data_IF_836055524836
#
_entry.id   IF_836055524836
#
_cell.length_a   1.000
_cell.length_b   1.000
_cell.length_c   1.000
_cell.angle_alpha   90.00
_cell.angle_beta   90.00
_cell.angle_gamma   90.00
#
_symmetry.space_group_name_H-M   'P 1'
#
loop_
_entity.id
_entity.type
_entity.pdbx_description
1 polymer ?
#
# COMPACT_ATOMS: atom_id res chain seq x y z
N UNK A 1 5.93 39.69 -14.18
CA UNK A 1 6.39 38.89 -15.33
C UNK A 1 6.19 38.17 -14.79
N UNK A 2 5.16 36.91 -15.53
CA UNK A 2 4.72 35.50 -14.40
C UNK A 2 5.60 34.28 -15.13
N UNK A 3 6.04 34.33 -14.05
CA UNK A 3 7.38 33.11 -14.10
C UNK A 3 6.79 32.22 -14.17
N UNK A 4 6.52 31.19 -16.01
CA UNK A 4 5.65 30.01 -16.38
C UNK A 4 6.70 28.62 -15.32
N UNK A 5 6.13 28.87 -14.41
CA UNK A 5 6.85 27.73 -13.51
C UNK A 5 6.66 25.81 -14.41
N UNK A 6 7.78 25.12 -14.67
CA UNK A 6 7.89 24.02 -15.77
C UNK A 6 6.47 23.26 -15.17
N UNK A 7 5.57 22.81 -15.99
CA UNK A 7 4.56 21.82 -16.20
C UNK A 7 5.28 20.74 -17.37
N UNK A 8 4.07 19.43 -16.70
CA UNK A 8 4.80 18.16 -17.89
C UNK A 8 4.14 18.66 -18.84
N UNK A 9 4.56 18.42 -19.97
CA UNK A 9 3.83 18.54 -21.49
C UNK A 9 4.34 17.31 -22.49
N UNK A 10 3.24 16.80 -23.32
CA UNK A 10 3.84 15.67 -24.59
C UNK A 10 4.36 14.19 -23.52
N UNK A 11 4.11 13.68 -22.03
CA UNK A 11 5.01 12.82 -21.49
C UNK A 11 4.40 11.46 -22.04
N UNK A 12 5.64 10.63 -22.03
CA UNK A 12 5.50 9.26 -21.98
C UNK A 12 4.89 8.36 -20.77
N UNK A 13 4.54 7.19 -21.02
CA UNK A 13 3.71 6.84 -19.43
C UNK A 13 5.15 6.75 -18.40
N UNK A 14 6.05 6.77 -18.81
CA UNK A 14 6.80 6.40 -17.25
C UNK A 14 7.35 7.88 -16.97
N UNK A 15 7.08 9.08 -17.35
CA UNK A 15 7.24 10.11 -17.24
C UNK A 15 5.75 10.90 -16.73
N UNK A 16 4.71 10.17 -16.69
CA UNK A 16 3.75 10.37 -15.76
C UNK A 16 3.43 9.33 -14.60
N UNK A 17 4.37 8.41 -14.70
CA UNK A 17 4.70 7.41 -13.11
C UNK A 17 5.69 8.31 -12.49
N UNK A 18 6.49 9.06 -12.71
CA UNK A 18 7.47 9.84 -12.51
C UNK A 18 6.70 11.31 -11.64
N UNK A 19 5.76 11.38 -12.85
CA UNK A 19 4.55 12.46 -12.15
C UNK A 19 3.89 12.30 -10.96
N UNK A 20 3.39 11.13 -11.02
CA UNK A 20 2.67 10.65 -9.70
C UNK A 20 3.41 10.07 -8.63
N UNK A 21 4.89 9.97 -8.94
CA UNK A 21 5.23 10.15 -7.35
C UNK A 21 6.29 11.32 -7.02
N UNK A 22 6.54 11.78 -8.05
CA UNK A 22 7.05 13.11 -7.56
C UNK A 22 5.66 14.22 -6.97
N UNK A 23 4.31 14.07 -7.49
CA UNK A 23 3.40 14.92 -6.97
C UNK A 23 3.09 13.95 -5.35
N UNK A 24 3.18 13.19 -5.05
CA UNK A 24 2.79 12.32 -4.00
C UNK A 24 4.20 12.81 -2.98
N UNK A 25 5.48 12.83 -3.20
CA UNK A 25 6.46 12.78 -2.47
C UNK A 25 6.55 14.62 -1.91
N UNK A 26 5.88 15.47 -2.56
CA UNK A 26 5.37 17.24 -2.33
C UNK A 26 4.36 16.70 -1.56
N UNK A 27 3.12 16.51 -1.98
CA UNK A 27 2.24 16.20 -0.81
C UNK A 27 2.77 15.86 0.33
N UNK A 28 3.12 14.85 0.65
CA UNK A 28 3.86 14.68 1.79
C UNK A 28 4.45 15.79 2.62
N UNK A 29 5.53 16.16 2.03
CA UNK A 29 6.03 16.94 2.35
C UNK A 29 5.48 18.17 2.85
N UNK A 30 4.49 18.86 1.94
CA UNK A 30 3.75 19.88 2.65
C UNK A 30 3.07 19.88 3.52
N UNK A 31 2.28 18.02 3.28
CA UNK A 31 1.01 18.24 4.85
C UNK A 31 1.78 18.18 6.11
N UNK A 32 3.29 17.79 6.10
CA UNK A 32 4.08 17.58 7.27
C UNK A 32 4.44 18.72 7.67
N UNK A 33 4.91 19.86 6.59
CA UNK A 33 5.15 21.39 6.80
C UNK A 33 4.08 22.12 7.36
N UNK A 34 2.71 21.69 6.50
CA UNK A 34 1.25 22.35 7.31
C UNK A 34 0.84 22.31 8.79
N UNK A 35 1.07 20.78 8.80
CA UNK A 35 1.26 20.65 10.41
C UNK A 35 2.00 21.03 11.74
N UNK A 36 2.85 21.69 11.15
CA UNK A 36 3.89 22.00 11.71
C UNK A 36 5.04 20.96 12.00
N UNK A 37 5.18 19.37 11.12
CA UNK A 37 5.83 18.69 11.22
C UNK A 37 7.51 19.12 10.70
N UNK A 38 8.32 18.21 10.40
CA UNK A 38 9.36 17.73 10.11
C UNK A 38 9.85 17.29 8.76
N UNK A 39 10.66 17.22 7.76
CA UNK A 39 11.10 16.78 6.96
C UNK A 39 12.65 17.21 6.68
N UNK A 40 12.99 15.55 6.31
CA UNK A 40 14.30 14.85 6.24
C UNK A 40 15.08 14.43 4.59
N UNK A 41 15.65 15.31 4.11
CA UNK A 41 16.18 14.78 2.87
C UNK A 41 17.71 14.45 2.81
N UNK A 42 17.82 13.57 2.31
CA UNK A 42 19.35 12.79 1.96
C UNK A 42 19.01 12.56 0.73
N UNK A 43 20.12 12.01 -0.04
CA UNK A 43 20.15 11.40 -1.39
C UNK A 43 19.61 10.49 -1.46
N UNK A 44 18.50 10.58 -2.51
CA UNK A 44 17.65 9.53 -3.08
C UNK A 44 16.33 9.34 -1.66
N UNK A 45 16.07 9.95 -0.39
CA UNK A 45 15.54 9.53 0.59
C UNK A 45 15.12 10.54 1.02
N UNK A 46 13.24 10.39 1.24
CA UNK A 46 12.96 11.75 1.94
C UNK A 46 12.14 11.71 2.88
N UNK A 47 11.96 11.97 4.15
CA UNK A 47 10.97 11.43 5.16
C UNK A 47 10.75 12.58 5.89
N UNK A 48 8.92 12.17 5.88
CA UNK A 48 8.52 13.52 6.31
C UNK A 48 7.71 12.78 8.07
N UNK A 49 7.82 13.93 9.18
CA UNK A 49 6.60 13.29 10.71
C UNK A 49 6.08 14.38 10.91
N UNK A 50 4.91 14.41 11.10
CA UNK A 50 3.57 15.22 11.15
C UNK A 50 3.36 15.35 12.49
N UNK A 51 4.22 14.63 13.32
CA UNK A 51 4.12 14.74 15.16
C UNK A 51 3.18 13.04 15.48
N UNK A 52 3.86 13.23 16.82
CA UNK A 52 3.35 11.80 17.35
C UNK A 52 1.84 11.02 16.61
N UNK A 53 1.08 11.46 16.82
CA UNK A 53 -0.46 10.78 16.24
C UNK A 53 -0.49 10.72 15.21
N UNK A 54 0.66 11.24 14.22
CA UNK A 54 0.35 10.93 12.54
C UNK A 54 1.72 10.60 12.02
N UNK A 55 1.14 9.81 10.82
CA UNK A 55 1.94 8.86 10.32
C UNK A 55 2.37 9.64 9.67
N UNK A 56 4.24 9.02 9.75
CA UNK A 56 5.00 9.35 8.96
C UNK A 56 5.36 8.60 7.42
N UNK A 57 5.66 9.34 6.59
CA UNK A 57 5.62 9.15 4.90
C UNK A 57 7.37 8.75 4.29
N UNK A 58 7.72 7.97 3.98
CA UNK A 58 9.30 8.00 3.42
C UNK A 58 8.79 7.93 1.53
N UNK A 59 8.43 8.81 1.20
CA UNK A 59 8.36 9.28 -0.19
C UNK A 59 9.16 8.68 -1.49
N UNK A 60 8.94 7.59 -2.45
CA UNK A 60 9.22 7.31 -3.70
C UNK A 60 11.08 7.42 -3.21
N UNK A 61 11.86 6.41 -2.41
CA UNK A 61 13.15 6.52 -1.99
C UNK A 61 13.87 5.82 -3.76
N UNK A 62 15.00 6.26 -4.26
CA UNK A 62 15.90 6.06 -5.20
C UNK A 62 17.34 5.98 -4.80
N UNK A 63 17.68 4.73 -4.09
CA UNK A 63 18.92 4.91 -3.61
C UNK A 63 19.95 3.81 -4.12
N UNK A 64 21.28 4.47 -3.96
CA UNK A 64 22.37 3.66 -4.58
C UNK A 64 22.41 2.44 -4.01
N UNK A 65 22.51 0.84 -4.25
CA UNK A 65 22.18 0.05 -3.46
C UNK A 65 23.31 -0.62 -3.06
N UNK A 66 24.60 0.27 -3.14
CA UNK A 66 25.93 0.09 -2.15
C UNK A 66 25.80 0.56 -0.74
N UNK A 67 24.81 2.08 -0.95
CA UNK A 67 25.00 2.97 0.67
C UNK A 67 22.88 2.50 1.54
N UNK A 68 22.41 1.69 0.58
CA UNK A 68 21.01 1.78 0.71
C UNK A 68 20.66 1.67 1.93
N UNK A 69 21.19 0.30 2.62
CA UNK A 69 21.27 -0.51 4.07
C UNK A 69 21.61 0.66 5.00
N UNK A 70 22.99 1.32 4.85
CA UNK A 70 23.30 2.63 6.19
C UNK A 70 22.34 3.84 5.71
N UNK A 71 21.43 4.35 4.43
CA UNK A 71 20.55 5.26 4.58
C UNK A 71 19.27 4.76 5.35
N UNK A 72 18.98 3.84 5.44
CA UNK A 72 18.15 3.19 5.78
C UNK A 72 17.97 3.17 7.65
N UNK A 73 19.48 2.73 8.32
CA UNK A 73 19.26 2.74 9.31
C UNK A 73 19.42 3.97 9.81
N UNK A 74 19.76 4.87 9.20
CA UNK A 74 20.18 6.28 9.60
C UNK A 74 18.49 7.29 9.66
N UNK A 75 18.02 6.53 8.69
CA UNK A 75 16.39 6.99 8.99
C UNK A 75 15.42 6.04 9.87
N UNK A 76 15.58 4.83 9.99
CA UNK A 76 15.28 4.44 11.12
C UNK A 76 15.75 5.07 12.92
N UNK A 77 17.20 5.60 12.99
CA UNK A 77 17.26 6.39 13.68
C UNK A 77 16.96 7.80 13.96
N UNK A 78 16.44 8.12 12.58
CA UNK A 78 15.57 9.33 12.79
C UNK A 78 14.14 9.30 13.67
N UNK A 79 13.41 8.26 12.83
CA UNK A 79 12.29 8.07 13.36
C UNK A 79 12.17 7.61 14.92
N UNK A 80 13.16 7.01 15.49
CA UNK A 80 13.38 6.78 16.92
C UNK A 80 13.81 7.73 17.81
N UNK A 81 14.07 8.79 16.88
CA UNK A 81 14.33 10.45 17.83
C UNK A 81 12.64 11.03 17.86
N UNK A 82 12.08 10.81 16.15
CA UNK A 82 11.02 11.55 16.39
C UNK A 82 9.85 10.47 16.20
N UNK A 83 9.75 9.78 17.42
CA UNK A 83 8.25 8.34 16.78
C UNK A 83 6.92 9.17 16.37
N UNK A 84 6.12 8.41 15.06
CA UNK A 84 5.32 8.84 14.71
C UNK A 84 3.95 7.88 14.89
N UNK A 85 2.87 7.83 14.96
CA UNK A 85 2.28 6.43 14.90
C UNK A 85 1.76 5.48 14.00
N UNK A 86 2.75 5.48 13.16
CA UNK A 86 3.07 4.92 11.81
C UNK A 86 3.82 5.29 10.69
N UNK A 87 4.87 4.32 9.72
CA UNK A 87 5.71 4.98 8.75
C UNK A 87 5.51 3.88 7.57
N UNK A 88 5.16 4.64 6.56
CA UNK A 88 4.59 4.58 5.20
C UNK A 88 5.91 4.91 4.48
N UNK A 89 6.35 3.87 4.10
CA UNK A 89 6.97 3.85 2.81
C UNK A 89 6.71 3.44 1.85
N UNK A 90 6.47 4.45 0.39
CA UNK A 90 5.97 4.14 -1.07
C UNK A 90 6.94 4.24 -1.93
N UNK A 91 6.41 3.38 -3.04
CA UNK A 91 7.54 3.70 -4.37
C UNK A 91 7.08 2.98 -5.67
N UNK A 92 7.63 3.64 -6.43
CA UNK A 92 7.29 3.18 -7.80
C UNK A 92 7.69 1.25 -8.17
N UNK A 93 7.09 0.95 -8.99
CA UNK A 93 7.50 -0.49 -9.13
C UNK A 93 8.60 -0.55 -10.93
N UNK A 94 9.94 -1.03 -10.79
CA UNK A 94 10.01 -1.44 -9.37
C UNK A 94 10.46 -0.58 -8.74
N UNK A 95 10.73 -0.58 -7.31
CA UNK A 95 11.61 -0.17 -6.01
C UNK A 95 13.06 -0.03 -6.63
N UNK A 96 13.93 1.15 -6.17
CA UNK A 96 15.08 1.50 -6.56
C UNK A 96 15.57 1.43 -4.85
N UNK A 97 16.55 0.48 -4.35
CA UNK A 97 17.29 -0.56 -5.36
C UNK A 97 15.89 -1.55 -5.44
N UNK A 98 16.37 -2.71 -6.33
CA UNK A 98 15.52 -3.57 -6.15
C UNK A 98 15.08 -4.57 -5.09
N UNK A 99 16.21 -4.48 -4.25
CA UNK A 99 16.00 -4.92 -3.15
C UNK A 99 15.19 -3.91 -1.81
N UNK A 100 15.11 -2.95 -2.12
CA UNK A 100 14.35 -2.22 -1.04
C UNK A 100 13.34 -2.55 -0.66
N UNK A 101 12.48 -3.73 -0.76
CA UNK A 101 11.41 -4.42 0.09
C UNK A 101 11.56 -5.15 1.30
N UNK A 102 13.21 -5.96 0.82
CA UNK A 102 13.76 -6.59 1.86
C UNK A 102 14.36 -6.09 2.83
N UNK A 103 15.03 -5.10 2.58
CA UNK A 103 15.97 -4.33 3.17
C UNK A 103 15.03 -3.35 4.23
N UNK A 104 13.67 -2.85 4.21
CA UNK A 104 12.16 -2.24 5.20
C UNK A 104 12.15 -3.83 5.66
N UNK A 105 11.94 -5.09 5.28
CA UNK A 105 11.21 -6.00 6.04
C UNK A 105 12.01 -6.57 7.17
N UNK A 106 13.73 -6.42 6.50
CA UNK A 106 14.77 -6.81 7.80
C UNK A 106 14.20 -5.60 8.86
N UNK A 107 14.08 -4.54 8.84
CA UNK A 107 13.81 -2.83 10.13
C UNK A 107 12.49 -3.10 10.00
N UNK A 108 11.96 -4.16 10.22
CA UNK A 108 10.58 -4.17 11.08
C UNK A 108 9.21 -3.98 10.11
N UNK A 109 9.12 -3.17 8.60
CA UNK A 109 8.66 -3.11 8.15
C UNK A 109 7.71 -4.10 7.77
N UNK A 110 6.39 -4.55 7.17
CA UNK A 110 5.56 -5.14 6.80
C UNK A 110 5.06 -4.43 5.43
N UNK A 111 4.67 -5.88 4.07
CA UNK A 111 3.90 -4.92 2.95
C UNK A 111 3.02 -4.89 3.06
N UNK A 112 2.89 -3.92 2.77
CA UNK A 112 1.23 -2.88 1.92
C UNK A 112 0.39 -3.30 1.13
N UNK A 113 -0.43 -2.87 0.79
CA UNK A 113 -1.04 -2.59 -0.22
C UNK A 113 -0.24 -2.41 -1.80
N UNK A 114 -0.49 -2.69 -2.81
CA UNK A 114 -0.22 -1.77 -4.34
C UNK A 114 -0.82 -0.92 -4.66
N UNK A 115 -0.02 0.76 -4.79
CA UNK A 115 -0.97 1.62 -5.47
C UNK A 115 -1.04 1.44 -7.06
N UNK A 116 -2.10 2.17 -7.53
CA UNK A 116 -2.19 1.77 -8.77
C UNK A 116 -2.46 3.14 -9.37
N UNK A 117 -1.36 3.45 -9.97
CA UNK A 117 -1.22 4.93 -10.68
C UNK A 117 -2.05 4.90 -12.16
N UNK A 118 -2.41 6.09 -12.26
CA UNK A 118 -3.26 6.58 -13.55
C UNK A 118 -3.14 8.23 -13.58
N UNK A 119 -3.13 8.21 -15.21
CA UNK A 119 -2.88 9.29 -15.81
C UNK A 119 -3.72 9.83 -16.57
N UNK A 120 -3.74 11.66 -17.09
CA UNK A 120 -5.11 11.49 -17.97
C UNK A 120 -4.62 12.89 -18.65
N UNK A 121 -4.52 13.10 -19.50
CA UNK A 121 -4.03 13.90 -20.73
C UNK A 121 -5.52 14.94 -20.35
N UNK A 122 -5.41 16.22 -19.76
CA UNK A 122 -6.49 16.68 -19.34
C UNK A 122 -7.59 17.66 -21.20
N UNK A 123 -6.48 17.56 -21.98
CA UNK A 123 -7.42 17.90 -23.39
C UNK A 123 -8.17 16.68 -23.43
N UNK A 124 -8.44 15.24 -22.81
CA UNK A 124 -8.91 14.27 -23.70
C UNK A 124 -9.57 14.01 -22.67
N UNK A 125 -9.97 14.69 -21.98
CA UNK A 125 -11.10 14.63 -20.19
C UNK A 125 -12.37 14.28 -21.00
N UNK A 126 -12.95 13.42 -20.91
CA UNK A 126 -14.30 13.03 -21.00
C UNK A 126 -15.53 13.67 -19.75
N UNK A 127 -16.54 14.91 -20.15
CA UNK A 127 -16.90 15.54 -19.27
C UNK A 127 -18.50 15.20 -19.30
N UNK A 128 -18.69 14.59 -20.10
CA UNK A 128 -20.37 14.16 -20.63
C UNK A 128 -20.26 13.30 -19.64
N UNK A 129 -21.01 13.07 -18.32
CA UNK A 129 -21.85 12.23 -17.56
C UNK A 129 -23.24 12.30 -16.83
N UNK A 130 -24.36 11.29 -16.40
CA UNK A 130 -25.03 12.09 -16.24
C UNK A 130 -24.72 12.34 -14.39
N UNK A 131 -25.65 13.48 -13.55
CA UNK A 131 -25.18 13.59 -12.49
C UNK A 131 -26.77 13.75 -11.93
N UNK A 132 -27.57 13.70 -10.47
CA UNK A 132 -28.53 14.03 -10.29
C UNK A 132 -28.96 15.04 -10.34
N UNK A 133 -30.60 15.21 -10.24
CA UNK A 133 -30.92 16.59 -10.53
C UNK A 133 -30.63 17.65 -8.87
N UNK A 134 -30.36 18.45 -8.93
CA UNK A 134 -30.16 19.36 -7.82
C UNK A 134 -28.85 19.52 -7.02
N UNK A 135 -27.91 18.66 -7.94
CA UNK A 135 -26.15 18.64 -7.89
C UNK A 135 -25.58 19.83 -7.97
N UNK A 136 -25.08 20.36 -6.90
CA UNK A 136 -24.41 21.63 -7.03
C UNK A 136 -22.79 21.23 -6.43
N UNK A 137 -21.96 22.01 -7.55
CA UNK A 137 -20.39 21.96 -7.26
C UNK A 137 -19.52 22.80 -6.71
N UNK A 138 -18.97 23.31 -6.01
CA UNK A 138 -18.38 24.21 -5.15
C UNK A 138 -17.49 23.73 -4.85
N UNK A 139 -16.18 24.75 -5.39
CA UNK A 139 -14.79 25.35 -4.43
C UNK A 139 -14.89 25.93 -3.20
N UNK A 140 -14.62 24.98 -2.38
CA UNK A 140 -14.13 24.93 -1.22
C UNK A 140 -13.22 24.48 -0.06
N UNK A 141 -12.55 25.29 0.70
CA UNK A 141 -11.46 25.09 1.73
C UNK A 141 -11.81 25.40 3.22
N UNK A 142 -13.13 26.43 2.87
CA UNK A 142 -13.42 26.75 4.64
C UNK A 142 -14.45 25.84 4.90
N UNK A 143 -15.26 25.01 4.41
CA UNK A 143 -16.64 24.65 4.45
C UNK A 143 -15.62 23.18 5.38
N UNK A 144 -16.04 23.02 6.53
CA UNK A 144 -16.18 21.75 7.44
C UNK A 144 -16.93 20.89 7.00
N UNK A 145 -16.61 19.34 6.36
CA UNK A 145 -16.89 18.41 5.51
C UNK A 145 -16.98 17.14 6.83
N UNK A 146 -15.81 17.45 7.78
CA UNK A 146 -15.52 16.25 8.89
C UNK A 146 -16.20 16.12 9.71
N UNK A 147 -17.78 16.70 9.67
CA UNK A 147 -19.26 16.44 10.61
C UNK A 147 -19.88 15.66 9.61
N UNK A 148 -19.32 15.79 8.36
CA UNK A 148 -21.01 14.69 7.40
C UNK A 148 -20.87 13.40 7.66
N UNK A 149 -22.17 12.14 8.20
CA UNK A 149 -21.38 11.06 8.47
C UNK A 149 -20.93 10.38 7.67
N UNK A 150 -19.97 9.51 7.72
CA UNK A 150 -19.69 8.35 6.63
C UNK A 150 -19.25 8.99 5.76
N UNK A 151 -18.59 10.61 5.09
CA UNK A 151 -18.21 10.70 4.04
C UNK A 151 -16.78 10.39 4.26
N UNK A 152 -16.05 9.33 2.86
CA UNK A 152 -14.57 9.42 2.96
C UNK A 152 -13.89 10.06 3.03
N UNK A 153 -13.06 10.38 3.66
CA UNK A 153 -11.84 11.19 3.34
C UNK A 153 -11.68 13.07 3.80
N UNK A 154 -13.07 13.11 4.95
CA UNK A 154 -13.30 14.26 5.19
C UNK A 154 -12.52 14.64 6.43
N UNK A 155 -11.67 14.12 7.16
CA UNK A 155 -11.18 14.64 8.30
C UNK A 155 -9.78 14.66 8.18
N UNK A 156 -8.74 14.54 9.37
CA UNK A 156 -7.62 14.22 9.64
C UNK A 156 -6.82 12.91 8.63
N UNK A 157 -8.10 12.23 8.28
CA UNK A 157 -7.48 10.85 7.39
C UNK A 157 -7.14 10.81 6.47
N UNK A 158 -7.54 11.89 5.53
CA UNK A 158 -7.16 12.15 3.98
C UNK A 158 -5.97 12.76 3.63
N UNK A 159 -5.76 12.25 2.68
CA UNK A 159 -4.02 12.47 1.58
C UNK A 159 -3.93 14.00 1.69
N UNK A 160 -4.75 14.81 1.38
CA UNK A 160 -4.74 16.06 1.32
C UNK A 160 -5.13 16.40 2.95
N UNK A 161 -4.17 17.08 3.61
CA UNK A 161 -4.92 17.61 4.89
C UNK A 161 -5.36 19.01 5.21
N UNK A 162 -6.82 19.16 6.36
CA UNK A 162 -7.28 20.56 6.20
C UNK A 162 -6.10 21.66 6.33
N UNK A 163 -5.29 21.87 7.13
CA UNK A 163 -3.83 22.68 7.25
C UNK A 163 -3.72 22.99 6.16
N UNK A 164 -3.27 22.00 5.48
CA UNK A 164 -2.52 22.18 3.72
C UNK A 164 -3.52 23.50 2.92
N UNK A 165 -4.87 23.06 3.10
CA UNK A 165 -5.83 23.64 2.11
C UNK A 165 -5.85 24.86 2.93
N UNK A 166 -5.81 25.13 3.61
CA UNK A 166 -6.14 26.55 4.68
C UNK A 166 -4.87 27.42 4.32
N UNK A 167 -4.06 26.85 4.43
CA UNK A 167 -1.80 27.44 4.54
C UNK A 167 -1.42 27.84 3.32
N UNK A 168 -1.63 26.73 2.32
CA UNK A 168 -1.65 26.70 0.69
C UNK A 168 -2.74 26.45 -0.37
N UNK A 169 -3.94 27.76 -0.53
CA UNK A 169 -4.64 27.24 -1.02
C UNK A 169 -4.46 27.63 -2.69
N UNK A 170 -3.53 28.31 -2.85
CA UNK A 170 -2.65 28.62 -4.43
C UNK A 170 -2.31 27.12 -4.79
N UNK A 171 -1.45 26.39 -4.46
CA UNK A 171 -1.33 24.74 -4.54
C UNK A 171 -2.21 23.90 -4.25
N UNK A 172 -3.63 23.96 -3.47
CA UNK A 172 -4.42 23.20 -3.06
C UNK A 172 -5.98 23.41 -3.14
N UNK A 173 -6.54 23.07 -3.59
CA UNK A 173 -8.14 23.16 -3.51
C UNK A 173 -8.91 22.08 -3.82
N UNK A 174 -10.01 22.12 -2.75
CA UNK A 174 -11.27 21.51 -2.69
C UNK A 174 -12.23 21.85 -3.28
N UNK A 175 -13.17 20.46 -3.80
CA UNK A 175 -14.73 20.58 -4.76
C UNK A 175 -15.43 19.51 -4.02
N UNK A 176 -16.65 20.55 -3.23
CA UNK A 176 -17.53 20.14 -2.31
C UNK A 176 -19.17 19.65 -3.50
N UNK A 177 -19.49 18.52 -3.57
CA UNK A 177 -20.81 18.62 -3.96
C UNK A 177 -21.88 18.49 -3.20
N UNK A 178 -22.69 19.29 -3.07
CA UNK A 178 -23.88 19.23 -2.29
C UNK A 178 -25.19 18.86 -3.46
N UNK A 179 -25.90 18.05 -2.76
CA UNK A 179 -27.09 17.35 -3.05
C UNK A 179 -27.97 18.28 -2.82
N UNK A 180 -29.32 18.67 -3.14
CA UNK A 180 -30.49 19.45 -2.36
C UNK A 180 -29.67 20.66 -1.27
N UNK A 181 -28.60 20.91 -1.18
CA UNK A 181 -28.42 21.47 0.03
C UNK A 181 -27.35 20.51 1.32
N UNK A 182 -27.45 19.50 0.48
CA UNK A 182 -26.62 18.19 1.69
C UNK A 182 -25.30 18.60 0.76
N UNK A 183 -23.94 17.88 1.50
CA UNK A 183 -22.87 17.44 1.55
C UNK A 183 -22.95 15.82 1.12
N UNK A 184 -22.65 15.63 -0.21
CA UNK A 184 -22.53 14.11 -0.46
C UNK A 184 -21.54 13.35 -1.73
N UNK A 185 -20.67 14.39 -1.50
CA UNK A 185 -19.11 14.14 -1.78
C UNK A 185 -17.82 14.98 -2.29
N UNK A 186 -16.90 14.97 -1.87
CA UNK A 186 -15.51 15.77 -2.41
C UNK A 186 -14.71 14.84 -3.14
N UNK A 187 -13.73 15.67 -3.67
CA UNK A 187 -12.72 15.93 -4.21
C UNK A 187 -11.44 16.93 -3.75
N UNK A 188 -10.17 16.60 -3.75
CA UNK A 188 -9.11 17.65 -4.02
C UNK A 188 -8.12 17.47 -4.54
N UNK A 189 -7.40 18.70 -5.48
CA UNK A 189 -6.24 18.54 -6.18
C UNK A 189 -5.43 19.40 -5.85
N UNK A 190 -4.14 18.76 -5.93
CA UNK A 190 -2.79 19.69 -5.23
C UNK A 190 -1.98 19.61 -6.42
N UNK A 191 -1.42 21.00 -6.97
CA UNK A 191 -0.76 21.45 -7.84
C UNK A 191 0.65 21.37 -7.70
N UNK A 192 1.41 20.51 -8.51
CA UNK A 192 3.17 20.65 -8.50
C UNK A 192 3.65 21.20 -9.78
N UNK A 193 4.47 21.75 -9.41
CA UNK A 193 5.58 22.59 -10.75
C UNK A 193 6.94 21.89 -10.79
N UNK A 194 7.71 21.96 -11.66
CA UNK A 194 8.97 20.97 -11.93
C UNK A 194 9.10 20.54 -13.50
N UNK A 195 10.25 19.80 -13.71
CA UNK A 195 10.06 18.63 -14.84
C UNK A 195 8.91 17.90 -14.77
N UNK A 196 8.49 17.48 -13.56
CA UNK A 196 7.05 16.41 -13.63
C UNK A 196 6.05 16.98 -12.68
N UNK A 197 5.83 18.65 -13.67
CA UNK A 197 4.53 19.10 -12.59
C UNK A 197 3.48 18.46 -12.80
N UNK A 198 2.73 18.06 -12.13
CA UNK A 198 1.33 17.46 -12.76
C UNK A 198 0.37 17.77 -11.94
N UNK A 199 -1.04 17.40 -11.76
CA UNK A 199 -2.67 18.09 -11.12
C UNK A 199 -2.21 16.41 -10.39
N UNK A 200 -2.23 16.22 -9.25
CA UNK A 200 -2.64 15.01 -8.24
C UNK A 200 -3.96 15.48 -8.02
N UNK A 201 -4.89 14.21 -7.88
CA UNK A 201 -6.06 13.88 -7.49
C UNK A 201 -6.37 13.32 -6.08
N UNK A 202 -6.94 13.99 -4.79
CA UNK A 202 -6.94 12.98 -3.76
C UNK A 202 -7.95 13.46 -3.10
N UNK A 203 -8.53 12.58 -2.04
CA UNK A 203 -9.79 12.06 -1.03
C UNK A 203 -10.83 12.40 -1.79
N UNK A 204 -11.20 11.72 -2.70
CA UNK A 204 -12.55 11.46 -3.67
C UNK A 204 -13.32 10.42 -2.74
N UNK A 205 -14.01 11.42 -2.20
CA UNK A 205 -15.42 10.31 -1.36
C UNK A 205 -16.87 10.79 -1.82
N UNK A 206 -17.21 9.97 -1.68
CA UNK A 206 -18.83 10.26 -1.69
C UNK A 206 -19.69 9.32 -0.95
N UNK A 207 -20.95 9.68 0.04
CA UNK A 207 -21.25 9.21 0.84
C UNK A 207 -21.69 7.90 0.57
N UNK A 208 -22.15 6.74 1.32
CA UNK A 208 -22.73 5.40 1.06
C UNK A 208 -23.86 5.69 0.15
N UNK A 209 -24.80 6.64 0.71
CA UNK A 209 -26.03 6.74 0.23
C UNK A 209 -26.50 7.27 -1.72
N UNK A 210 -25.39 8.01 -1.69
CA UNK A 210 -25.51 8.95 -3.26
C UNK A 210 -24.28 8.37 -3.81
N UNK A 211 -23.71 7.24 -3.94
CA UNK A 211 -23.31 6.53 -4.51
C UNK A 211 -23.75 5.92 -6.17
N UNK A 212 -22.97 5.62 -7.09
CA UNK A 212 -23.12 5.19 -8.35
C UNK A 212 -24.06 6.33 -9.12
N UNK A 213 -24.80 7.14 -8.60
CA UNK A 213 -25.35 8.25 -9.23
C UNK A 213 -24.54 9.18 -9.99
N UNK A 214 -23.21 8.92 -10.52
CA UNK A 214 -22.18 10.09 -10.80
C UNK A 214 -21.42 11.41 -10.12
N UNK A 215 -21.66 11.26 -8.73
CA UNK A 215 -21.54 12.57 -8.34
C UNK A 215 -20.06 12.18 -8.41
N UNK A 216 -19.48 11.23 -8.08
CA UNK A 216 -18.02 10.71 -7.96
C UNK A 216 -16.90 11.04 -9.15
N UNK A 217 -17.35 11.40 -10.02
CA UNK A 217 -16.75 11.56 -11.56
C UNK A 217 -17.32 12.99 -11.32
N UNK A 218 -18.18 13.70 -11.13
CA UNK A 218 -18.45 15.36 -11.29
C UNK A 218 -17.45 16.11 -10.56
N UNK A 219 -17.41 15.44 -9.05
CA UNK A 219 -16.04 15.86 -8.29
C UNK A 219 -14.82 15.77 -8.85
N UNK A 220 -14.29 14.93 -9.21
CA UNK A 220 -13.05 14.79 -10.42
C UNK A 220 -12.65 15.65 -11.33
N UNK A 221 -13.84 15.63 -12.23
CA UNK A 221 -14.19 16.66 -13.37
C UNK A 221 -14.08 18.17 -12.77
N UNK A 222 -14.25 18.48 -11.74
CA UNK A 222 -14.53 19.80 -11.54
C UNK A 222 -12.41 20.00 -11.25
N UNK A 223 -12.05 19.19 -10.36
CA UNK A 223 -10.75 19.25 -10.30
C UNK A 223 -9.97 19.58 -10.99
N UNK A 224 -10.24 18.50 -12.47
CA UNK A 224 -9.66 18.30 -13.62
C UNK A 224 -10.04 19.47 -14.18
N UNK A 225 -11.29 20.10 -14.14
CA UNK A 225 -11.32 21.64 -15.35
C UNK A 225 -10.47 22.91 -14.73
N UNK A 226 -10.47 22.57 -13.62
CA UNK A 226 -10.04 23.78 -12.53
C UNK A 226 -8.24 23.26 -12.86
N UNK A 227 -7.29 22.45 -13.01
CA UNK A 227 -6.31 22.13 -13.09
C UNK A 227 -5.69 22.46 -14.28
N UNK A 228 -6.53 22.74 -15.12
CA UNK A 228 -6.58 22.70 -16.84
C UNK A 228 -6.23 24.01 -16.93
N UNK A 229 -7.25 24.71 -16.09
CA UNK A 229 -7.95 26.76 -16.28
C UNK A 229 -6.43 27.18 -15.77
N UNK A 230 -5.85 26.27 -14.59
CA UNK A 230 -4.49 26.90 -13.98
C UNK A 230 -3.36 26.32 -15.02
N UNK A 231 -3.65 25.67 -15.94
CA UNK A 231 -2.46 25.94 -17.05
C UNK A 231 -2.13 24.51 -16.96
N UNK A 232 -2.21 23.43 -16.00
CA UNK A 232 -2.06 22.21 -16.03
C UNK A 232 -2.29 21.03 -17.57
N UNK A 233 -1.29 19.97 -18.29
CA UNK A 233 -1.70 19.01 -19.27
C UNK A 233 -1.89 18.03 -18.72
N UNK A 234 -2.12 17.59 -17.24
CA UNK A 234 -1.81 16.36 -17.25
C UNK A 234 -2.21 16.15 -15.32
N UNK A 235 -3.29 14.90 -15.65
CA UNK A 235 -3.83 14.75 -13.79
C UNK A 235 -3.15 13.36 -13.55
N UNK A 236 -2.93 13.01 -12.95
CA UNK A 236 -2.06 11.93 -11.89
C UNK A 236 -3.27 11.38 -10.30
N UNK A 237 -3.07 10.11 -10.35
CA UNK A 237 -4.19 9.74 -8.98
C UNK A 237 -3.35 8.47 -9.06
N UNK A 238 -3.56 7.92 -6.87
CA UNK A 238 -3.53 6.40 -6.67
C UNK A 238 -5.30 6.12 -6.70
N UNK A 239 -5.92 5.48 -7.80
CA UNK A 239 -6.84 4.99 -8.06
C UNK A 239 -7.14 3.41 -7.17
N UNK A 240 -8.25 3.37 -6.23
CA UNK A 240 -9.11 2.22 -5.66
C UNK A 240 -10.02 1.58 -6.05
N UNK A 241 -10.54 2.21 -7.28
CA UNK A 241 -11.42 2.22 -8.07
C UNK A 241 -11.38 2.57 -9.97
N UNK A 242 -10.59 1.80 -10.56
CA UNK A 242 -10.39 1.68 -11.88
C UNK A 242 -11.11 2.38 -12.61
N UNK A 243 -12.38 1.51 -12.25
CA UNK A 243 -13.62 1.49 -13.73
C UNK A 243 -13.93 3.19 -13.87
N UNK A 244 -14.16 3.34 -12.41
CA UNK A 244 -14.36 4.73 -12.67
C UNK A 244 -14.05 5.75 -13.46
N UNK A 245 -12.88 6.19 -12.61
CA UNK A 245 -11.42 7.37 -13.37
C UNK A 245 -11.62 6.77 -14.89
N UNK A 246 -11.50 5.31 -15.33
CA UNK A 246 -11.36 5.24 -16.88
C UNK A 246 -12.33 5.84 -17.74
N UNK A 247 -13.71 6.12 -17.29
CA UNK A 247 -14.92 6.40 -17.53
C UNK A 247 -14.36 8.32 -17.53
N UNK A 248 -13.68 8.67 -17.09
CA UNK A 248 -13.66 10.08 -17.04
C UNK A 248 -12.28 10.24 -18.09
N UNK A 249 -11.67 8.91 -18.45
CA UNK A 249 -10.35 9.22 -19.41
C UNK A 249 -9.01 9.04 -18.90
N UNK A 250 -8.93 8.55 -17.28
CA UNK A 250 -8.19 8.09 -16.98
C UNK A 250 -7.60 6.75 -17.28
N UNK A 251 -5.94 6.48 -17.53
CA UNK A 251 -5.41 5.40 -18.05
C UNK A 251 -4.12 4.85 -16.94
N UNK A 252 -3.93 3.61 -16.90
CA UNK A 252 -3.39 2.85 -15.73
C UNK A 252 -2.04 3.44 -16.47
N UNK A 253 -0.89 3.74 -15.95
CA UNK A 253 0.61 4.03 -16.43
C UNK A 253 1.55 3.19 -15.48
N UNK A 254 1.19 2.53 -14.19
CA UNK A 254 1.79 1.96 -13.16
C UNK A 254 1.18 1.42 -12.11
N UNK A 255 2.02 0.68 -11.27
CA UNK A 255 1.56 0.38 -9.87
C UNK A 255 2.62 0.94 -9.38
N UNK A 256 2.57 1.04 -8.26
CA UNK A 256 3.52 0.87 -6.76
C UNK A 256 3.87 -0.28 -5.96
N UNK A 257 4.40 -0.24 -4.54
CA UNK A 257 4.42 -0.83 -3.55
C UNK A 257 4.50 0.43 -2.42
N UNK A 258 3.73 -0.21 -1.13
CA UNK A 258 3.74 0.59 0.17
C UNK A 258 4.44 -0.74 1.05
N UNK A 259 5.14 0.08 1.80
CA UNK A 259 5.52 -1.23 3.31
C UNK A 259 4.92 -0.24 4.38
N UNK A 260 4.37 -0.48 5.56
CA UNK A 260 4.11 0.00 6.37
C UNK A 260 4.88 -0.94 7.60
N UNK A 261 5.54 0.25 8.69
CA UNK A 261 6.01 0.17 9.86
C UNK A 261 4.98 0.71 10.76
N UNK A 262 4.01 -0.22 11.85
CA UNK A 262 3.08 -0.43 12.75
C UNK A 262 3.54 -0.35 14.27
N UNK A 263 3.48 0.78 15.19
CA UNK A 263 3.45 0.23 16.91
C UNK A 263 5.10 0.40 17.01
N UNK A 264 5.54 0.05 18.34
CA UNK A 264 6.43 0.63 18.77
C UNK A 264 7.44 -0.39 18.93
N UNK A 265 7.47 -1.51 18.20
CA UNK A 265 8.67 -2.62 18.11
C UNK A 265 10.18 -2.21 18.12
N UNK A 266 10.32 -1.07 16.53
CA UNK A 266 11.08 -0.43 15.92
C UNK A 266 12.06 0.38 17.04
N UNK A 267 11.14 0.75 17.89
CA UNK A 267 11.85 1.89 19.25
C UNK A 267 12.03 1.05 20.30
N UNK A 268 11.38 0.26 21.31
CA UNK A 268 11.73 -0.91 21.83
C UNK A 268 12.46 -1.57 22.13
N UNK A 269 12.39 -2.41 20.55
CA UNK A 269 13.24 -3.67 20.27
C UNK A 269 13.69 -3.76 18.81
N UNK A 270 14.61 -2.12 18.81
CA UNK A 270 15.48 -2.08 17.53
C UNK A 270 16.11 -3.41 17.37
N UNK A 271 16.32 -3.88 16.05
CA UNK A 271 16.79 -5.13 15.61
C UNK A 271 17.87 -4.69 15.57
N UNK A 272 18.86 -6.02 15.66
CA UNK A 272 20.63 -5.46 15.88
C UNK A 272 21.25 -5.46 14.21
N UNK A 273 22.25 -4.76 14.22
CA UNK A 273 23.21 -4.78 13.30
C UNK A 273 23.14 -6.04 12.71
N UNK A 274 23.32 -7.47 13.48
CA UNK A 274 23.86 -8.54 12.50
C UNK A 274 22.31 -9.16 11.91
N UNK A 275 21.01 -8.74 12.85
CA UNK A 275 20.09 -9.43 12.79
C UNK A 275 19.37 -8.71 11.25
N UNK A 276 19.60 -7.52 11.30
CA UNK A 276 19.68 -6.53 9.64
C UNK A 276 20.20 -7.22 8.83
N UNK A 277 21.74 -7.78 8.76
CA UNK A 277 22.04 -8.19 7.67
C UNK A 277 21.98 -9.72 7.83
N UNK A 278 21.68 -10.22 8.38
CA UNK A 278 21.02 -11.64 8.53
C UNK A 278 19.94 -11.95 7.27
N UNK A 279 18.74 -11.03 7.78
CA UNK A 279 17.20 -11.39 7.57
C UNK A 279 17.64 -10.76 6.08
N UNK A 280 18.76 -9.53 5.86
CA UNK A 280 18.56 -9.24 4.44
C UNK A 280 19.21 -10.01 3.57
N UNK A 281 20.37 -10.99 4.21
CA UNK A 281 21.12 -11.99 3.28
C UNK A 281 19.84 -13.07 2.56
N UNK A 282 19.18 -13.78 3.80
CA UNK A 282 18.01 -14.96 3.39
C UNK A 282 17.25 -13.99 2.52
N UNK A 283 16.68 -13.14 2.49
CA UNK A 283 15.75 -12.25 1.64
C UNK A 283 16.25 -12.04 0.38
N UNK A 284 17.73 -11.79 -0.22
CA UNK A 284 18.24 -11.96 -1.20
C UNK A 284 18.61 -13.04 -1.48
N UNK A 285 17.73 -14.43 -1.11
CA UNK A 285 18.85 -15.42 -1.33
C UNK A 285 20.15 -15.88 -1.17
N UNK A 286 20.91 -14.90 -0.51
CA UNK A 286 22.35 -14.87 -0.01
C UNK A 286 22.53 -15.82 0.97
N UNK A 287 23.51 -16.96 0.89
CA UNK A 287 23.96 -18.28 1.96
C UNK A 287 24.75 -16.83 3.25
N UNK A 288 24.14 -16.70 4.37
CA UNK A 288 25.39 -15.76 5.40
C UNK A 288 26.28 -16.78 5.61
N UNK A 289 27.42 -15.76 5.68
CA UNK A 289 29.11 -16.50 6.52
C UNK A 289 29.02 -17.21 7.39
N UNK A 290 29.24 -18.88 7.73
CA UNK A 290 29.49 -18.58 9.37
C UNK A 290 30.13 -17.95 10.33
N UNK A 291 29.54 -17.31 11.36
CA UNK A 291 30.04 -16.79 12.56
C UNK A 291 29.86 -15.02 12.29
N UNK A 292 28.78 -14.71 11.13
CA UNK A 292 28.26 -13.41 10.59
C UNK A 292 27.24 -13.07 11.64
N UNK A 293 26.76 -14.36 12.46
CA UNK A 293 25.15 -14.22 12.94
C UNK A 293 25.64 -15.23 13.99
N UNK A 294 24.45 -14.95 15.37
CA UNK A 294 24.40 -15.67 16.24
C UNK A 294 23.49 -16.79 15.80
N UNK A 295 23.64 -17.96 16.53
CA UNK A 295 22.62 -18.74 16.19
C UNK A 295 21.31 -18.94 16.54
N UNK A 296 21.14 -18.24 18.05
CA UNK A 296 19.80 -17.93 18.08
C UNK A 296 18.72 -16.96 17.36
N UNK A 297 19.86 -16.66 16.48
CA UNK A 297 18.87 -15.33 15.13
C UNK A 297 18.43 -15.80 14.58
N UNK A 298 18.57 -17.63 14.15
CA UNK A 298 17.44 -18.25 13.48
C UNK A 298 16.48 -18.26 13.67
N UNK A 299 15.83 -18.19 15.27
CA UNK A 299 15.14 -18.83 15.70
C UNK A 299 14.02 -17.42 16.22
N UNK A 300 14.94 -16.22 15.87
CA UNK A 300 14.22 -15.25 16.52
C UNK A 300 13.46 -14.08 15.17
N UNK A 301 12.54 -13.94 15.73
CA UNK A 301 11.23 -13.24 15.28
C UNK A 301 11.57 -11.80 15.11
N UNK A 302 11.50 -11.20 13.85
CA UNK A 302 11.61 -10.03 12.98
C UNK A 302 10.61 -9.09 13.68
N UNK A 303 11.46 -7.62 13.49
CA UNK A 303 10.55 -6.57 14.83
C UNK A 303 9.20 -6.15 13.81
N UNK A 304 8.71 -7.17 12.36
CA UNK A 304 7.44 -7.00 11.82
C UNK A 304 6.76 -8.48 12.22
N UNK A 305 7.05 -9.62 12.87
CA UNK A 305 6.76 -10.53 13.35
C UNK A 305 6.71 -11.47 12.63
N UNK A 306 7.55 -11.77 11.51
CA UNK A 306 8.00 -12.54 10.72
C UNK A 306 9.09 -13.89 11.01
N UNK A 307 9.03 -15.11 11.56
CA UNK A 307 10.37 -15.62 11.18
C UNK A 307 11.23 -15.62 9.82
N UNK A 308 12.07 -15.75 9.67
CA UNK A 308 13.26 -16.32 8.63
C UNK A 308 12.92 -16.83 7.73
N UNK A 309 12.19 -18.13 8.06
CA UNK A 309 11.14 -18.61 6.95
C UNK A 309 10.67 -17.92 6.64
N UNK A 310 9.85 -17.58 7.38
CA UNK A 310 8.50 -16.70 6.16
C UNK A 310 8.86 -15.37 5.45
N UNK A 311 10.82 -15.24 5.96
CA UNK A 311 10.84 -14.20 5.04
C UNK A 311 11.55 -14.50 3.70
N UNK A 312 12.12 -15.54 4.00
CA UNK A 312 12.58 -16.09 2.74
C UNK A 312 11.67 -16.49 1.82
N UNK A 313 10.14 -16.93 2.19
CA UNK A 313 9.04 -17.62 1.54
C UNK A 313 8.81 -16.31 0.60
N UNK A 314 8.45 -15.15 1.62
CA UNK A 314 7.66 -14.04 0.89
C UNK A 314 8.79 -13.41 0.07
N UNK A 315 9.83 -13.52 -0.14
CA UNK A 315 10.99 -12.98 -1.46
C UNK A 315 11.06 -14.30 -2.13
N UNK A 316 10.76 -15.37 -2.26
CA UNK A 316 10.81 -16.50 -3.00
C UNK A 316 12.28 -16.65 -3.01
N UNK A 317 12.45 -17.22 -1.67
CA UNK A 317 14.09 -17.54 -1.81
C UNK A 317 14.07 -19.28 -1.48
N UNK A 318 14.26 -20.15 -2.39
CA UNK A 318 14.41 -21.80 -2.03
C UNK A 318 15.08 -22.09 -1.29
N UNK A 319 16.45 -21.43 -1.86
CA UNK A 319 18.34 -22.01 -1.19
C UNK A 319 17.97 -21.45 0.19
N UNK A 320 18.10 -20.07 0.35
CA UNK A 320 17.58 -19.97 1.42
C UNK A 320 17.17 -19.98 2.82
N UNK A 321 15.89 -21.09 2.11
CA UNK A 321 14.84 -21.38 2.65
C UNK A 321 15.36 -22.65 3.17
N UNK A 322 16.23 -23.77 2.56
CA UNK A 322 16.75 -24.99 2.19
C UNK A 322 18.06 -24.61 3.51
N UNK A 323 18.71 -24.29 3.10
CA UNK A 323 19.84 -23.69 4.22
C UNK A 323 19.54 -23.36 5.70
N UNK A 324 18.18 -22.94 5.84
CA UNK A 324 17.44 -22.83 6.85
C UNK A 324 16.78 -23.78 7.67
N UNK A 325 16.18 -24.55 7.23
CA UNK A 325 16.16 -26.43 7.25
C UNK A 325 16.89 -26.81 8.02
N UNK A 326 18.53 -26.91 7.09
CA UNK A 326 19.47 -27.71 7.28
C UNK A 326 19.88 -27.09 8.82
N UNK A 327 19.68 -26.10 9.26
CA UNK A 327 20.12 -25.38 10.44
C UNK A 327 18.91 -25.38 11.35
N UNK A 328 17.42 -26.49 11.46
CA UNK A 328 16.97 -26.71 12.48
C UNK A 328 15.26 -25.55 12.27
N UNK A 329 15.58 -24.45 11.31
CA UNK A 329 14.34 -24.27 11.43
C UNK A 329 13.44 -24.71 10.37
N UNK A 330 12.05 -24.75 11.05
CA UNK A 330 10.56 -25.19 10.94
C UNK A 330 10.42 -24.59 9.77
N UNK A 331 9.65 -25.22 9.36
CA UNK A 331 8.62 -24.35 8.01
C UNK A 331 7.18 -24.91 8.55
N UNK A 332 5.63 -24.82 7.57
CA UNK A 332 4.82 -24.98 7.65
C UNK A 332 4.78 -25.44 6.17
N UNK A 333 2.98 -26.09 5.86
CA UNK A 333 2.62 -26.84 4.74
C UNK A 333 2.63 -25.59 4.08
N UNK A 334 2.34 -24.22 3.93
CA UNK A 334 1.89 -23.32 3.26
C UNK A 334 3.42 -22.58 3.08
N UNK A 335 4.39 -22.61 4.06
CA UNK A 335 5.81 -21.95 3.63
C UNK A 335 5.96 -22.91 2.45
N UNK A 336 6.56 -24.21 2.44
CA UNK A 336 6.78 -25.22 1.46
C UNK A 336 5.87 -25.16 0.22
N UNK A 337 4.46 -24.91 0.32
CA UNK A 337 3.99 -24.67 -0.69
C UNK A 337 4.15 -23.86 -1.59
N UNK A 338 4.51 -22.60 -1.01
CA UNK A 338 4.06 -21.04 -1.83
C UNK A 338 6.01 -21.05 -2.18
N UNK A 339 7.34 -21.57 -1.75
CA UNK A 339 8.14 -21.85 -1.88
C UNK A 339 8.55 -23.25 -3.56
N UNK A 340 7.52 -23.45 -3.36
CA UNK A 340 7.36 -24.75 -4.75
C UNK A 340 7.86 -25.91 -4.50
N UNK A 341 7.88 -26.56 -3.24
CA UNK A 341 8.05 -27.81 -2.86
C UNK A 341 6.96 -28.41 -2.70
N UNK A 342 6.23 -28.59 -3.52
CA UNK A 342 4.95 -29.45 -3.29
C UNK A 342 4.82 -30.83 -2.78
N UNK A 343 5.65 -31.57 -3.00
CA UNK A 343 5.97 -32.55 -2.44
C UNK A 343 6.36 -32.68 -1.35
N UNK A 344 7.17 -31.98 -0.28
CA UNK A 344 6.99 -31.37 0.97
C UNK A 344 5.99 -31.29 1.62
N UNK A 345 5.14 -30.23 1.16
CA UNK A 345 3.95 -29.51 1.85
C UNK A 345 3.10 -30.75 1.84
N UNK A 346 3.27 -31.87 0.88
CA UNK A 346 2.36 -33.33 1.05
C UNK A 346 3.30 -34.02 1.60
N UNK A 347 3.58 -34.18 1.99
CA UNK A 347 4.61 -35.18 3.05
C UNK A 347 4.24 -34.57 4.29
N UNK A 348 4.49 -33.64 4.78
CA UNK A 348 4.35 -32.45 6.12
C UNK A 348 2.67 -32.98 6.21
N UNK A 349 1.71 -32.44 5.68
CA UNK A 349 0.22 -32.78 5.30
C UNK A 349 0.05 -34.33 5.86
N UNK A 350 0.75 -35.19 5.48
CA UNK A 350 0.24 -36.47 5.30
C UNK A 350 0.79 -37.07 6.74
N UNK A 351 2.18 -36.17 7.38
CA UNK A 351 2.62 -36.83 8.73
C UNK A 351 1.85 -36.11 9.76
N UNK A 352 1.45 -34.39 9.67
CA UNK A 352 0.67 -34.19 10.43
C UNK A 352 -0.02 -33.06 9.68
N UNK A 353 -1.19 -33.97 9.75
CA UNK A 353 -2.71 -33.31 9.18
C UNK A 353 -2.88 -32.00 9.81
N UNK A 354 -3.12 -32.17 11.15
CA UNK A 354 -3.55 -30.82 11.75
C UNK A 354 -2.97 -29.97 11.61
N UNK A 355 -1.41 -29.28 10.43
CA UNK A 355 -1.46 -28.63 9.94
C UNK A 355 -2.03 -27.43 9.05
N UNK A 356 -2.99 -28.67 8.24
CA UNK A 356 -4.40 -27.88 7.72
C UNK A 356 -5.39 -26.92 8.18
N UNK A 357 -5.52 -26.68 9.28
CA UNK A 357 -5.84 -26.21 10.77
C UNK A 357 -5.07 -24.71 10.84
N UNK A 358 -4.15 -24.83 10.78
CA UNK A 358 -3.23 -23.89 10.94
C UNK A 358 -3.60 -22.36 10.55
N UNK A 359 -3.28 -21.03 11.39
CA UNK A 359 -4.13 -20.16 11.09
C UNK A 359 -3.05 -19.15 10.73
N UNK A 360 -2.57 -18.49 9.90
CA UNK A 360 -1.75 -17.96 9.41
C UNK A 360 -2.05 -16.17 8.92
N UNK A 361 -0.96 -15.48 9.20
CA UNK A 361 -1.05 -13.81 8.52
C UNK A 361 -2.21 -13.26 10.28
N UNK A 362 -2.08 -12.37 9.60
CA UNK A 362 -2.89 -11.18 10.62
C UNK A 362 -4.37 -11.77 10.63
N UNK A 363 -5.02 -11.87 9.67
CA UNK A 363 -6.40 -12.70 9.51
C UNK A 363 -6.62 -13.79 9.89
N UNK A 364 -5.39 -15.13 11.09
CA UNK A 364 -5.78 -15.99 11.07
C UNK A 364 -5.95 -17.02 10.34
N UNK A 365 -5.81 -16.32 8.59
CA UNK A 365 -6.60 -17.50 7.66
C UNK A 365 -5.96 -18.87 7.59
N UNK A 366 -7.17 -19.75 7.62
CA UNK A 366 -6.36 -21.56 7.49
C UNK A 366 -5.58 -21.73 5.49
N UNK A 367 -5.36 -22.66 5.47
CA UNK A 367 -4.78 -23.36 4.60
C UNK A 367 -5.90 -23.03 3.37
N UNK A 368 -7.17 -23.72 3.79
CA UNK A 368 -8.07 -23.47 2.82
C UNK A 368 -9.03 -22.08 2.06
N UNK A 369 -9.16 -21.12 3.53
CA UNK A 369 -8.87 -19.31 3.51
C UNK A 369 -7.99 -18.89 2.63
N UNK A 370 -6.74 -19.70 2.50
CA UNK A 370 -5.67 -18.75 1.75
C UNK A 370 -5.92 -19.68 -0.06
N UNK A 371 -6.36 -20.79 -0.05
CA UNK A 371 -6.61 -21.25 -1.38
C UNK A 371 -7.67 -20.74 -1.83
N UNK A 372 -8.85 -20.40 -1.16
CA UNK A 372 -10.23 -19.72 -1.86
C UNK A 372 -9.75 -18.42 -2.33
N UNK A 373 -9.20 -17.67 -1.20
CA UNK A 373 -8.29 -16.20 -1.62
C UNK A 373 -7.47 -16.43 -3.58
N UNK A 374 -6.86 -17.07 -3.27
CA UNK A 374 -5.84 -16.98 -4.49
C UNK A 374 -6.96 -18.15 -5.53
N UNK A 375 -7.80 -18.49 -5.80
CA UNK A 375 -8.66 -19.62 -6.71
C UNK A 375 -7.43 -20.84 -7.03
N UNK A 376 -6.61 -21.26 -5.55
CA UNK A 376 -5.64 -22.36 -5.99
C UNK A 376 -6.05 -23.72 -5.78
N UNK A 377 -6.46 -24.35 -7.03
CA UNK A 377 -7.70 -25.45 -6.54
C UNK A 377 -6.53 -26.45 -6.17
N UNK A 378 -5.16 -26.45 -6.70
CA UNK A 378 -4.65 -27.37 -6.18
C UNK A 378 -3.69 -27.43 -5.01
N UNK A 379 -3.68 -25.90 -4.35
CA UNK A 379 -3.81 -26.11 -2.93
C UNK A 379 -4.76 -26.70 -1.70
N UNK A 380 -6.16 -26.03 -2.49
CA UNK A 380 -7.37 -26.54 -1.92
C UNK A 380 -7.30 -28.27 -2.15
N UNK A 381 -7.80 -29.17 -2.62
CA UNK A 381 -7.26 -30.59 -2.66
C UNK A 381 -6.24 -31.26 -1.94
N UNK A 382 -5.03 -30.11 -1.55
CA UNK A 382 -4.16 -30.70 -0.88
C UNK A 382 -4.49 -30.52 0.46
N UNK A 383 -4.99 -29.60 0.96
CA UNK A 383 -5.86 -29.24 2.31
C UNK A 383 -6.83 -29.79 2.86
N UNK A 384 -7.55 -30.19 1.77
CA UNK A 384 -8.93 -31.08 1.75
C UNK A 384 -8.47 -32.49 2.16
N UNK A 385 -6.98 -32.81 1.38
CA UNK A 385 -6.96 -34.17 2.01
C UNK A 385 -6.35 -34.60 3.13
N UNK A 386 -6.51 -33.72 4.00
CA UNK A 386 -5.92 -33.69 5.44
C UNK A 386 -7.07 -33.49 6.39
N UNK A 387 -8.32 -34.10 5.87
CA UNK A 387 -9.12 -33.67 6.52
C UNK A 387 -9.74 -32.20 7.66
N UNK A 388 -9.15 -31.20 7.10
CA UNK A 388 -9.15 -30.14 7.85
C UNK A 388 -10.80 -29.87 8.58
N UNK A 389 -10.94 -29.01 9.48
CA UNK A 389 -11.93 -28.83 10.26
C UNK A 389 -12.60 -27.70 9.13
N UNK A 390 -13.64 -27.66 8.35
CA UNK A 390 -14.38 -26.83 7.85
C UNK A 390 -15.33 -25.63 8.31
N UNK A 391 -15.12 -25.90 10.16
CA UNK A 391 -16.01 -24.51 10.70
C UNK A 391 -14.77 -23.57 11.13
N UNK A 392 -13.88 -23.33 10.58
CA UNK A 392 -13.27 -22.46 11.31
C UNK A 392 -13.17 -21.03 10.65
N UNK A 393 -13.34 -19.91 11.24
CA UNK A 393 -13.20 -18.53 11.05
C UNK A 393 -11.80 -18.11 10.83
N UNK A 394 -12.16 -16.88 9.98
CA UNK A 394 -10.83 -16.19 10.10
C UNK A 394 -11.39 -15.12 11.17
N UNK A 395 -10.33 -14.18 11.80
CA UNK A 395 -10.61 -13.21 12.87
C UNK A 395 -11.23 -11.80 12.51
N UNK A 396 -11.24 -11.70 11.29
CA UNK A 396 -11.74 -10.36 10.71
C UNK A 396 -13.17 -10.73 10.42
N UNK A 397 -13.48 -11.38 9.70
CA UNK A 397 -14.71 -11.66 9.06
C UNK A 397 -15.50 -12.48 9.48
N UNK A 398 -15.20 -13.22 10.65
CA UNK A 398 -15.89 -14.77 10.93
C UNK A 398 -16.14 -15.51 9.80
N UNK A 399 -15.76 -15.26 8.78
CA UNK A 399 -16.19 -15.88 7.30
C UNK A 399 -15.47 -17.00 7.70
N UNK A 400 -15.97 -18.46 7.19
CA UNK A 400 -15.79 -19.75 6.94
C UNK A 400 -14.56 -19.92 5.81
N UNK A 401 -13.91 -20.99 5.14
CA UNK A 401 -13.04 -21.27 3.97
C UNK A 401 -14.59 -21.43 2.80
N UNK A 402 -15.31 -22.34 2.91
CA UNK A 402 -16.49 -21.92 2.34
C UNK A 402 -17.16 -20.57 2.15
N UNK A 403 -17.03 -19.79 2.97
CA UNK A 403 -17.91 -18.08 2.97
C UNK A 403 -16.86 -17.55 1.76
N UNK A 404 -15.51 -17.56 2.58
CA UNK A 404 -14.97 -16.83 1.51
C UNK A 404 -14.49 -17.17 0.01
N UNK A 405 -15.01 -18.62 -0.21
CA UNK A 405 -14.82 -18.87 -1.66
C UNK A 405 -16.08 -18.48 -2.44
N UNK A 406 -17.35 -18.61 -1.32
CA UNK A 406 -18.52 -18.54 -2.07
C UNK A 406 -18.67 -16.85 -2.60
N UNK A 407 -18.24 -15.64 -1.26
CA UNK A 407 -17.66 -14.20 -1.34
C UNK A 407 -17.13 -13.80 -2.71
N UNK A 408 -15.94 -14.75 -2.88
CA UNK A 408 -15.27 -14.32 -4.43
C UNK A 408 -15.42 -15.62 -5.09
N UNK A 409 -16.37 -16.06 -5.41
CA UNK A 409 -17.19 -17.06 -6.67
C UNK A 409 -16.28 -17.85 -6.89
N UNK A 410 -15.61 -18.24 -6.02
CA UNK A 410 -14.42 -19.30 -6.59
C UNK A 410 -15.28 -20.99 -6.67
N UNK A 411 -16.34 -20.86 -7.80
CA UNK A 411 -17.27 -22.08 -7.90
C UNK A 411 -16.64 -23.62 -8.05
N UNK A 412 -14.80 -24.14 -8.59
CA UNK A 412 -14.65 -25.70 -8.13
C UNK A 412 -14.07 -25.55 -6.76
N UNK A 413 -14.16 -25.06 -5.89
CA UNK A 413 -13.34 -24.67 -4.96
C UNK A 413 -14.74 -24.88 -3.98
N UNK A 414 -15.70 -23.86 -4.37
CA UNK A 414 -17.17 -24.51 -3.59
C UNK A 414 -17.41 -25.70 -3.53
N UNK A 415 -17.51 -26.31 -4.53
CA UNK A 415 -18.27 -27.77 -5.29
C UNK A 415 -17.03 -28.69 -3.86
N UNK A 416 -15.82 -28.39 -4.26
CA UNK A 416 -15.10 -29.52 -3.35
C UNK A 416 -14.85 -29.10 -2.11
N UNK A 417 -15.16 -28.46 -1.45
CA UNK A 417 -15.63 -27.66 0.06
C UNK A 417 -17.01 -28.29 0.40
N UNK A 418 -17.93 -28.39 -0.23
CA UNK A 418 -19.70 -28.89 -0.10
C UNK A 418 -19.26 -30.37 -0.34
N UNK A 419 -18.25 -31.54 -1.22
CA UNK A 419 -18.17 -32.65 -0.76
C UNK A 419 -17.86 -33.17 0.26
N UNK A 420 -17.12 -32.82 1.17
CA UNK A 420 -16.08 -32.84 2.53
C UNK A 420 -17.37 -32.95 3.32
N UNK A 421 -18.22 -32.38 3.40
CA UNK A 421 -19.60 -31.51 4.14
C UNK A 421 -20.55 -33.30 4.36
#
# INVERSE_FOLDING_TARGET
MATYFPVLKNATAAQLEQAAAFNHQELFTRNAMAQGGLVKTSAGLTCTYGGPDKEAMVGFPVLEAAGAGGQLDAMMDWYRQYPPNGIGCWSLHPPQPADLGIRLLARGFKRGWRPCWMGLDLQKIQTAHPVPAGLELHADNTTGIDLTPNLPYAGEDGAISPALLQQQPEIAQRFIATLNGQVVGHSCVFLTTGPYGAAGIYNVGVVPHAREKGIGKAVVIAACQYAKEQGYHYAVLNATGRRMYNQVGFSWIGDGYTWWLHGDLFRKHPPKAQQIALAEAIGRGIIPANGSFETQDLHTILANGMTLMQLAVQCQQPAAAAWLVERGVGYSALDAWDLGWKDKAAALLATHPEQANQQYGDWQATLLHLAAERNDLALAKLALAAHPDLTITDKRYNGTPLGWAQHLQRNEIIQLIMAEQ
#
